data_IF_235034348943
#
_entry.id   IF_235034348943
#
_cell.length_a   1.000
_cell.length_b   1.000
_cell.length_c   1.000
_cell.angle_alpha   90.00
_cell.angle_beta   90.00
_cell.angle_gamma   90.00
#
_symmetry.space_group_name_H-M   'P 1'
#
loop_
_entity.id
_entity.type
_entity.pdbx_description
1 polymer ?
#
# COMPACT_ATOMS: atom_id res chain seq x y z
N UNK A 1 8.81 8.07 -19.03
CA UNK A 1 9.20 6.60 -18.12
C UNK A 1 8.09 5.36 -18.36
N UNK A 2 8.59 4.66 -17.43
CA UNK A 2 7.44 3.27 -17.52
C UNK A 2 7.08 3.27 -16.43
N UNK A 3 5.99 3.40 -15.63
CA UNK A 3 5.88 3.43 -13.91
C UNK A 3 6.00 2.20 -13.69
N UNK A 4 6.53 2.13 -12.53
CA UNK A 4 6.79 0.61 -11.37
C UNK A 4 6.31 0.62 -10.28
N UNK A 5 5.84 -0.18 -10.09
CA UNK A 5 5.09 -0.39 -8.84
C UNK A 5 5.98 -0.63 -7.24
N UNK A 6 7.23 -0.76 -7.64
CA UNK A 6 8.47 -1.14 -6.44
C UNK A 6 8.68 0.08 -5.95
N UNK A 7 8.64 1.45 -5.76
CA UNK A 7 8.54 2.76 -5.24
C UNK A 7 7.67 2.49 -4.35
N UNK A 8 6.27 2.77 -5.04
CA UNK A 8 4.85 2.56 -4.38
C UNK A 8 4.73 1.30 -2.95
N UNK A 9 5.25 0.44 -3.50
CA UNK A 9 5.29 -0.56 -2.78
C UNK A 9 5.80 -0.53 -0.99
N UNK A 10 7.82 -0.68 -1.36
CA UNK A 10 8.59 0.60 -0.33
C UNK A 10 8.04 1.45 0.98
N UNK A 11 7.11 2.47 -0.06
CA UNK A 11 6.76 3.32 0.19
C UNK A 11 5.36 3.13 1.69
N UNK A 12 4.73 2.42 0.81
CA UNK A 12 3.83 1.66 1.88
C UNK A 12 4.16 0.71 2.93
N UNK A 13 4.94 -0.13 2.64
CA UNK A 13 5.41 -0.79 3.66
C UNK A 13 6.50 -0.07 5.09
N UNK A 14 7.01 1.02 4.51
CA UNK A 14 7.49 1.83 5.47
C UNK A 14 6.63 2.95 6.18
N UNK A 15 5.79 3.33 5.52
CA UNK A 15 4.63 4.28 6.30
C UNK A 15 3.59 3.49 7.27
N UNK A 16 3.65 2.01 6.64
CA UNK A 16 2.49 1.37 7.34
C UNK A 16 3.20 0.86 8.94
N UNK A 17 4.54 0.65 8.54
CA UNK A 17 5.45 0.32 10.01
C UNK A 17 5.58 1.13 10.58
N UNK A 18 5.57 2.79 10.53
CA UNK A 18 5.91 3.99 11.09
C UNK A 18 4.83 4.00 11.94
N UNK A 19 3.20 4.03 11.22
CA UNK A 19 1.82 3.77 11.85
C UNK A 19 1.85 3.08 12.97
N UNK A 20 1.64 1.55 12.86
CA UNK A 20 2.16 0.65 13.94
C UNK A 20 3.19 1.29 15.19
N UNK A 21 4.01 1.72 15.06
CA UNK A 21 5.05 1.93 15.54
C UNK A 21 4.39 3.16 16.78
N UNK A 22 3.85 4.38 16.19
CA UNK A 22 2.83 5.17 16.65
C UNK A 22 2.32 4.56 17.47
N UNK A 23 1.80 3.71 17.02
CA UNK A 23 0.41 2.96 18.19
C UNK A 23 0.98 1.76 19.25
N UNK A 24 2.42 1.88 19.59
CA UNK A 24 2.76 0.96 20.32
C UNK A 24 2.91 0.06 19.74
N UNK A 25 2.36 -0.76 18.84
CA UNK A 25 2.47 -2.07 18.63
C UNK A 25 3.79 -2.25 17.23
N UNK A 26 4.41 -4.06 18.17
CA UNK A 26 5.84 -4.32 17.73
C UNK A 26 5.27 -5.02 16.14
N UNK A 27 5.77 -4.75 14.98
CA UNK A 27 5.51 -5.82 13.83
C UNK A 27 6.62 -6.48 13.26
N UNK A 28 6.23 -7.79 13.54
CA UNK A 28 7.72 -8.73 13.63
C UNK A 28 7.66 -9.21 11.98
N UNK A 29 8.76 -9.39 11.81
CA UNK A 29 9.50 -9.67 10.09
C UNK A 29 8.55 -10.80 9.38
N UNK A 30 7.85 -11.53 10.15
CA UNK A 30 7.23 -12.34 9.17
C UNK A 30 5.84 -11.42 8.69
N UNK A 31 5.02 -10.32 9.22
CA UNK A 31 4.09 -9.62 9.13
C UNK A 31 5.08 -8.62 8.00
N UNK A 32 6.15 -8.20 7.91
CA UNK A 32 6.75 -7.39 6.95
C UNK A 32 6.48 -8.41 5.95
N UNK A 33 6.83 -9.25 5.89
CA UNK A 33 7.07 -10.12 4.73
C UNK A 33 5.47 -10.63 3.91
N UNK A 34 4.55 -10.50 5.00
CA UNK A 34 3.12 -10.50 4.35
C UNK A 34 2.53 -9.83 3.69
N UNK A 35 2.58 -8.28 4.44
CA UNK A 35 2.85 -6.78 3.75
C UNK A 35 3.04 -6.80 2.54
N UNK A 36 4.13 -7.37 1.99
CA UNK A 36 5.44 -6.90 0.84
C UNK A 36 4.32 -8.18 -0.21
N UNK A 37 4.23 -9.40 0.51
CA UNK A 37 3.90 -9.82 -0.18
C UNK A 37 2.27 -10.14 -0.95
N UNK A 38 1.42 -9.60 -0.27
CA UNK A 38 0.34 -9.22 -0.37
C UNK A 38 0.30 -7.86 -1.47
N UNK A 39 0.98 -6.58 -1.18
CA UNK A 39 1.33 -5.61 -2.39
C UNK A 39 1.96 -5.91 -3.36
N UNK A 40 2.60 -6.72 -3.36
CA UNK A 40 3.41 -7.18 -5.12
C UNK A 40 2.08 -8.23 -5.45
N UNK A 41 1.13 -9.02 -4.97
CA UNK A 41 0.50 -9.93 -5.50
C UNK A 41 -0.51 -9.16 -6.27
N UNK A 42 -0.66 -7.61 -5.75
CA UNK A 42 -2.29 -7.40 -6.46
C UNK A 42 -1.37 -5.98 -7.17
N UNK A 43 -0.26 -4.81 -7.00
CA UNK A 43 0.30 -4.15 -7.49
C UNK A 43 1.21 -4.72 -8.71
N UNK A 44 1.78 -5.71 -8.89
CA UNK A 44 2.49 -6.48 -10.23
C UNK A 44 1.69 -6.71 -11.28
N UNK A 45 0.21 -7.16 -10.85
CA UNK A 45 -0.32 -7.71 -11.54
C UNK A 45 -0.13 -6.61 -13.14
N UNK A 46 -0.97 -7.00 -13.99
CA UNK A 46 -1.26 -6.08 -15.23
C UNK A 46 -3.01 -5.07 -14.65
N UNK A 47 -2.27 -3.82 -15.02
CA UNK A 47 -2.97 -2.59 -14.73
C UNK A 47 -4.66 -3.12 -14.70
N UNK A 48 -4.90 -3.56 -15.78
CA UNK A 48 -6.44 -4.54 -15.66
C UNK A 48 -6.97 -5.28 -14.96
N UNK A 49 -6.06 -5.99 -14.49
CA UNK A 49 -6.50 -7.01 -13.54
C UNK A 49 -6.77 -6.89 -11.61
N UNK A 50 -6.06 -5.51 -11.81
CA UNK A 50 -5.73 -4.82 -10.59
C UNK A 50 -7.27 -4.76 -9.91
N UNK A 51 -7.31 -5.19 -8.69
CA UNK A 51 -9.21 -4.62 -8.03
C UNK A 51 -8.80 -3.73 -6.57
N UNK A 52 -7.96 -4.12 -6.12
CA UNK A 52 -8.10 -2.98 -5.23
C UNK A 52 -7.06 -1.89 -5.22
N UNK A 53 -7.44 -0.67 -4.67
CA UNK A 53 -6.06 0.18 -4.38
C UNK A 53 -5.36 0.02 -3.56
N UNK A 54 -3.93 0.71 -3.76
CA UNK A 54 -2.84 0.43 -2.96
C UNK A 54 -3.47 0.77 -1.33
N UNK A 55 -4.24 1.82 -1.05
CA UNK A 55 -4.87 2.07 0.76
C UNK A 55 -5.80 1.03 0.94
N UNK A 56 -6.51 0.21 -0.17
CA UNK A 56 -7.26 -0.62 0.31
C UNK A 56 -6.48 -1.70 0.68
N UNK A 57 -5.29 -1.72 0.12
CA UNK A 57 -5.01 -3.57 0.55
C UNK A 57 -3.65 -2.59 1.72
N UNK A 58 -3.50 -1.76 2.05
CA UNK A 58 -2.86 -1.78 3.65
C UNK A 58 -3.62 -1.65 4.64
N UNK A 59 -5.38 -1.01 4.23
CA UNK A 59 -6.02 -1.23 5.23
C UNK A 59 -6.98 -2.66 5.49
N UNK A 60 -7.09 -3.27 4.60
CA UNK A 60 -7.59 -4.88 4.83
C UNK A 60 -6.19 -5.24 5.71
N UNK A 61 -5.17 -5.30 5.42
CA UNK A 61 -4.00 -5.62 6.11
C UNK A 61 -4.00 -5.31 7.52
N UNK A 62 -4.30 -4.22 7.63
CA UNK A 62 -4.05 -3.56 9.31
C UNK A 62 -5.63 -4.26 10.14
N UNK A 63 -6.45 -4.42 9.68
CA UNK A 63 -8.28 -4.91 9.74
C UNK A 63 -7.76 -6.20 10.22
N UNK A 64 -7.16 -7.04 9.11
CA UNK A 64 -7.07 -8.57 9.39
C UNK A 64 -5.81 -8.96 10.41
N UNK A 65 -4.87 -8.33 10.68
CA UNK A 65 -3.97 -8.72 11.48
C UNK A 65 -3.23 -7.86 12.74
N UNK A 66 -4.00 -6.45 12.83
CA UNK A 66 -4.19 -5.74 14.13
C UNK A 66 -5.47 -5.41 14.93
N UNK A 67 -6.51 -5.71 13.69
CA UNK A 67 -7.93 -5.17 14.23
C UNK A 67 -8.33 -3.80 13.95
N UNK A 68 -6.94 -3.12 13.56
CA UNK A 68 -7.38 -1.62 13.35
C UNK A 68 -8.14 -1.13 12.53
N UNK A 69 -9.18 -1.34 12.96
CA UNK A 69 -10.48 -0.45 11.59
C UNK A 69 -10.41 0.83 11.21
N UNK A 70 -9.57 1.83 11.71
CA UNK A 70 -9.09 3.06 11.62
C UNK A 70 -9.13 3.05 10.15
N UNK A 71 -9.58 3.77 8.98
CA UNK A 71 -9.22 3.61 7.63
C UNK A 71 -8.39 4.89 7.26
N UNK A 72 -6.42 4.19 7.00
CA UNK A 72 -5.98 5.15 6.08
C UNK A 72 -6.18 5.17 4.93
N UNK A 73 -6.43 6.94 4.61
CA UNK A 73 -6.63 7.43 3.53
C UNK A 73 -4.93 7.79 2.48
N UNK A 74 -5.23 7.81 1.40
CA UNK A 74 -3.98 8.40 0.69
C UNK A 74 -2.88 9.80 1.31
N UNK A 75 -3.83 10.58 1.86
CA UNK A 75 -3.03 11.65 3.20
C UNK A 75 -2.43 10.82 4.00
N UNK A 76 -2.93 9.98 4.91
CA UNK A 76 -1.97 9.34 6.46
C UNK A 76 -1.01 8.75 5.84
N UNK A 77 -0.33 8.50 4.91
CA UNK A 77 0.87 8.25 4.32
C UNK A 77 2.13 9.61 4.09
N UNK A 78 3.14 9.76 4.29
CA UNK A 78 4.12 10.23 3.60
C UNK A 78 3.77 10.92 2.21
N UNK A 79 4.49 12.31 2.31
CA UNK A 79 4.36 12.91 0.98
C UNK A 79 4.69 12.30 -0.22
N UNK A 80 5.80 12.02 0.06
CA UNK A 80 6.64 10.88 -1.38
C UNK A 80 5.70 9.68 -1.66
N UNK A 81 5.02 8.64 -0.33
CA UNK A 81 4.04 7.70 -0.72
C UNK A 81 2.47 8.35 -1.14
N UNK A 82 2.18 9.40 -0.83
CA UNK A 82 1.07 9.98 -1.53
C UNK A 82 1.14 10.28 -2.78
N UNK A 83 2.05 10.47 -3.20
CA UNK A 83 2.75 11.31 -4.66
C UNK A 83 2.45 9.82 -5.77
N UNK A 84 3.45 8.97 -5.01
CA UNK A 84 3.05 7.48 -5.85
C UNK A 84 1.76 6.99 -5.58
N UNK A 85 1.15 7.04 -5.12
CA UNK A 85 -0.66 6.23 -4.91
C UNK A 85 -0.95 7.39 -5.80
N UNK A 86 -0.90 8.82 -6.46
CA UNK A 86 -1.67 9.53 -7.14
C UNK A 86 -1.05 8.86 -8.61
N UNK A 87 0.13 8.72 -8.86
CA UNK A 87 0.91 8.29 -9.97
C UNK A 87 0.36 6.76 -10.08
N UNK A 88 -0.11 6.11 -9.10
CA UNK A 88 -0.86 4.84 -9.37
C UNK A 88 -1.67 4.75 -10.13
N UNK A 89 -2.86 5.65 -9.45
CA UNK A 89 -4.04 6.30 -9.67
C UNK A 89 -4.36 6.87 -11.42
N UNK A 90 -3.40 7.47 -11.71
CA UNK A 90 -3.08 8.50 -12.91
C UNK A 90 -3.24 7.03 -14.34
N UNK A 91 -1.99 6.40 -13.31
CA UNK A 91 -1.43 5.80 -14.86
C UNK A 91 -2.57 4.06 -14.75
N UNK A 92 -3.31 3.90 -13.75
CA UNK A 92 -4.56 2.87 -13.91
C UNK A 92 -5.71 3.77 -15.02
N UNK A 93 -6.10 4.83 -14.42
CA UNK A 93 -6.64 5.71 -15.31
C UNK A 93 -6.51 5.22 -17.04
N UNK A 94 -5.10 5.81 -17.12
CA UNK A 94 -4.70 5.70 -18.47
C UNK A 94 -4.78 4.33 -19.21
N UNK A 95 -4.78 3.13 -18.88
CA UNK A 95 -4.89 1.98 -19.41
C UNK A 95 -6.00 1.40 -19.43
N UNK A 96 -6.52 1.98 -18.77
CA UNK A 96 -8.97 1.05 -18.86
C UNK A 96 -9.23 2.44 -19.51
N UNK A 97 -9.12 3.19 -19.29
CA UNK A 97 -9.49 4.10 -20.91
C UNK A 97 -9.48 3.96 -21.92
#
# INVERSE_FOLDING_TARGET
>A
MSYSPVPLINGLIADTQEYLISLDIKIAKKEIDLLQQTLSSELNKNVRLQTNTPTQIVNTFLLENYELSNKLTPRSFSEETFYLIMQWGVHKASKVS
#
